data_IF_232698725869
#
_entry.id   IF_232698725869
#
_cell.length_a   1.000
_cell.length_b   1.000
_cell.length_c   1.000
_cell.angle_alpha   90.00
_cell.angle_beta   90.00
_cell.angle_gamma   90.00
#
_symmetry.space_group_name_H-M   'P 1'
#
loop_
_entity.id
_entity.type
_entity.pdbx_description
1 polymer ?
#
# COMPACT_ATOMS: atom_id res chain seq x y z
N UNK A 1 -24.40 -10.13 -20.19
CA UNK A 1 -24.88 -10.42 -21.18
C UNK A 1 -24.25 -11.16 -22.30
N UNK A 2 -23.84 -10.07 -23.00
CA UNK A 2 -22.70 -10.32 -24.02
C UNK A 2 -21.72 -11.65 -23.38
N UNK A 3 -20.80 -11.57 -22.23
CA UNK A 3 -19.89 -13.20 -22.05
C UNK A 3 -20.52 -13.88 -21.70
N UNK A 4 -21.80 -13.83 -20.95
CA UNK A 4 -22.89 -15.00 -21.05
C UNK A 4 -23.15 -15.67 -22.30
N UNK A 5 -23.39 -14.89 -23.37
CA UNK A 5 -23.77 -15.47 -24.74
C UNK A 5 -22.55 -15.89 -25.36
N UNK A 6 -21.42 -15.50 -25.55
CA UNK A 6 -20.18 -15.92 -25.81
C UNK A 6 -19.75 -17.10 -25.44
N UNK A 7 -19.95 -17.19 -23.74
CA UNK A 7 -19.48 -18.28 -23.55
C UNK A 7 -20.59 -19.87 -23.63
N UNK A 8 -22.01 -19.24 -23.69
CA UNK A 8 -22.75 -20.32 -24.02
C UNK A 8 -22.60 -20.68 -24.99
N UNK A 9 -22.09 -19.59 -26.67
CA UNK A 9 -21.75 -20.20 -28.42
C UNK A 9 -20.56 -21.03 -28.12
N UNK A 10 -19.39 -20.66 -27.42
CA UNK A 10 -18.51 -21.63 -27.33
C UNK A 10 -17.60 -21.98 -25.90
N UNK A 11 -18.20 -22.79 -24.99
CA UNK A 11 -17.89 -23.27 -23.96
C UNK A 11 -16.33 -23.91 -23.90
N UNK A 12 -15.78 -24.26 -24.83
CA UNK A 12 -14.50 -24.94 -25.10
C UNK A 12 -13.41 -23.95 -25.67
N UNK A 13 -13.67 -22.78 -25.15
CA UNK A 13 -12.93 -21.25 -25.33
C UNK A 13 -12.54 -20.89 -24.42
N UNK A 14 -13.08 -21.30 -23.34
CA UNK A 14 -12.44 -21.08 -21.64
C UNK A 14 -11.34 -21.93 -21.33
N UNK A 15 -11.10 -22.87 -22.26
CA UNK A 15 -10.04 -24.00 -21.51
C UNK A 15 -8.71 -23.29 -22.78
N UNK A 16 -9.07 -22.47 -24.13
CA UNK A 16 -7.82 -22.07 -24.85
C UNK A 16 -7.14 -20.97 -24.04
N UNK A 17 -6.25 -21.31 -24.26
CA UNK A 17 -5.39 -20.50 -23.55
C UNK A 17 -4.49 -19.43 -24.81
N UNK A 18 -4.42 -18.28 -24.51
CA UNK A 18 -3.72 -17.75 -25.74
C UNK A 18 -2.48 -17.92 -25.88
N UNK A 19 -2.14 -18.27 -27.41
CA UNK A 19 -1.08 -18.64 -28.22
C UNK A 19 0.71 -17.98 -27.61
N UNK A 20 0.37 -16.57 -26.93
CA UNK A 20 1.57 -15.72 -26.33
C UNK A 20 1.64 -16.00 -25.38
N UNK A 21 1.01 -15.87 -24.18
CA UNK A 21 1.43 -15.69 -22.71
C UNK A 21 0.19 -17.13 -21.73
N UNK A 22 -0.17 -17.82 -22.18
CA UNK A 22 -0.88 -19.63 -22.21
C UNK A 22 -2.39 -18.72 -21.12
N UNK A 23 -2.61 -17.49 -21.21
CA UNK A 23 -3.68 -16.81 -20.50
C UNK A 23 -4.87 -17.52 -20.74
N UNK A 24 -5.60 -17.83 -20.10
CA UNK A 24 -7.01 -18.49 -19.70
C UNK A 24 -7.98 -17.14 -20.15
N UNK A 25 -9.30 -17.34 -20.64
CA UNK A 25 -9.49 -16.27 -20.23
C UNK A 25 -10.04 -15.63 -18.91
N UNK A 26 -10.09 -16.62 -17.85
CA UNK A 26 -10.32 -16.11 -16.06
C UNK A 26 -8.98 -15.60 -16.24
N UNK A 27 -7.58 -15.31 -16.36
CA UNK A 27 -6.48 -14.50 -16.02
C UNK A 27 -6.56 -13.16 -16.52
N UNK A 28 -7.31 -13.19 -18.00
CA UNK A 28 -7.47 -11.81 -18.79
C UNK A 28 -8.66 -11.36 -17.89
N UNK A 29 -9.36 -11.88 -17.53
CA UNK A 29 -10.44 -11.16 -16.22
C UNK A 29 -9.73 -10.38 -14.81
N UNK A 30 -8.65 -11.21 -14.50
CA UNK A 30 -8.19 -10.90 -13.42
C UNK A 30 -7.38 -9.38 -14.09
N UNK A 31 -6.74 -9.52 -14.67
CA UNK A 31 -6.03 -8.19 -15.88
C UNK A 31 -7.03 -6.76 -16.34
N UNK A 32 -7.78 -6.87 -16.46
CA UNK A 32 -8.80 -6.45 -16.85
C UNK A 32 -9.08 -5.35 -15.67
N UNK A 33 -8.66 -5.50 -14.56
CA UNK A 33 -9.02 -4.86 -13.26
C UNK A 33 -8.15 -3.61 -12.85
N UNK A 34 -6.65 -3.27 -13.67
CA UNK A 34 -6.29 -2.60 -13.28
C UNK A 34 -6.59 -1.06 -13.74
N UNK A 35 -7.02 -0.26 -12.63
CA UNK A 35 -7.46 1.44 -12.73
C UNK A 35 -6.71 1.79 -14.10
N UNK A 36 -7.48 2.17 -15.08
CA UNK A 36 -7.54 2.62 -15.86
C UNK A 36 -6.94 4.57 -15.23
N UNK A 37 -5.81 4.44 -15.55
CA UNK A 37 -4.83 5.68 -15.69
C UNK A 37 -5.40 7.19 -16.22
N UNK A 38 -6.79 7.42 -15.70
CA UNK A 38 -7.37 8.73 -15.82
C UNK A 38 -6.60 9.56 -15.43
N UNK A 39 -6.33 10.32 -16.63
CA UNK A 39 -5.32 11.57 -16.05
C UNK A 39 -5.46 12.32 -15.16
N UNK A 40 -4.66 12.88 -14.44
CA UNK A 40 -4.22 13.95 -13.53
C UNK A 40 -4.83 13.94 -12.26
N UNK A 41 -4.33 13.45 -10.63
CA UNK A 41 -3.67 14.09 -9.74
C UNK A 41 -3.65 13.42 -9.01
N UNK A 42 -2.67 13.27 -8.31
CA UNK A 42 -1.51 12.41 -7.47
C UNK A 42 -1.72 12.25 -6.38
N UNK A 43 -2.88 11.63 -5.91
CA UNK A 43 -3.08 11.48 -4.65
C UNK A 43 -2.98 9.89 -4.86
N UNK A 44 -1.44 9.32 -3.95
CA UNK A 44 -1.76 8.03 -4.12
C UNK A 44 -2.43 7.76 -2.95
N UNK A 45 -3.40 7.44 -3.06
CA UNK A 45 -4.85 6.77 -1.95
C UNK A 45 -4.51 5.01 -2.40
N UNK A 46 -3.55 4.94 -1.06
CA UNK A 46 -3.53 3.19 -1.44
C UNK A 46 -5.41 2.19 -1.11
N UNK A 47 -6.24 3.13 -1.49
CA UNK A 47 -7.11 2.17 -1.12
C UNK A 47 -7.32 1.52 -2.49
N UNK A 48 -7.45 0.21 -1.84
CA UNK A 48 -7.93 -1.34 -2.86
C UNK A 48 -9.49 -0.64 -3.66
N UNK A 49 -9.14 -0.63 -4.93
CA UNK A 49 -10.22 -0.09 -5.86
C UNK A 49 -11.25 -0.62 -5.33
N UNK A 50 -12.17 -0.56 -5.44
CA UNK A 50 -13.59 -1.22 -4.33
C UNK A 50 -13.86 -1.85 -5.97
N UNK A 51 -14.24 -3.06 -5.65
CA UNK A 51 -13.96 -3.90 -7.22
C UNK A 51 -14.93 -3.52 -8.34
N UNK A 52 -13.90 -3.42 -8.86
CA UNK A 52 -14.47 -3.19 -10.67
C UNK A 52 -15.77 -4.31 -10.50
N UNK A 53 -16.90 -3.76 -10.60
CA UNK A 53 -18.16 -4.48 -11.04
C UNK A 53 -18.09 -5.48 -12.21
N UNK A 54 -17.42 -4.65 -13.15
CA UNK A 54 -17.13 -5.68 -14.15
C UNK A 54 -16.56 -6.79 -14.44
N UNK A 55 -15.77 -6.79 -13.10
CA UNK A 55 -14.84 -7.95 -13.09
C UNK A 55 -15.14 -9.07 -12.59
N UNK A 56 -16.15 -8.78 -11.38
CA UNK A 56 -16.97 -9.66 -10.64
C UNK A 56 -17.68 -9.93 -11.05
N UNK A 57 -18.63 -9.31 -12.15
CA UNK A 57 -19.45 -10.43 -12.93
C UNK A 57 -19.41 -11.39 -13.96
N UNK A 58 -17.77 -10.30 -14.90
CA UNK A 58 -17.44 -11.65 -15.82
C UNK A 58 -17.00 -13.06 -15.24
N UNK A 59 -16.10 -12.58 -14.12
CA UNK A 59 -15.43 -13.52 -12.98
C UNK A 59 -16.61 -15.07 -12.67
N UNK A 60 -17.84 -14.65 -12.06
CA UNK A 60 -19.15 -15.21 -11.76
C UNK A 60 -19.58 -15.76 -12.83
N UNK A 61 -19.83 -15.22 -14.46
CA UNK A 61 -19.95 -16.16 -15.59
C UNK A 61 -18.77 -17.15 -15.70
N UNK A 62 -17.32 -16.80 -15.88
CA UNK A 62 -16.99 -18.09 -16.39
C UNK A 62 -15.99 -18.89 -15.05
N UNK A 63 -16.92 -18.32 -13.50
CA UNK A 63 -16.47 -19.80 -12.60
C UNK A 63 -17.73 -19.99 -12.71
N UNK A 64 -19.00 -20.18 -13.20
CA UNK A 64 -20.43 -20.38 -13.28
C UNK A 64 -20.23 -21.80 -14.13
N UNK A 65 -19.41 -21.87 -15.22
CA UNK A 65 -18.63 -22.77 -16.27
C UNK A 65 -17.35 -23.72 -15.84
N UNK A 66 -17.08 -24.63 -15.45
CA UNK A 66 -15.46 -25.19 -15.29
C UNK A 66 -14.65 -24.60 -14.62
N UNK A 67 -15.11 -23.86 -13.47
CA UNK A 67 -14.27 -23.18 -12.26
C UNK A 67 -13.65 -23.39 -12.00
N UNK A 68 -13.13 -24.97 -11.80
CA UNK A 68 -12.29 -25.72 -11.26
C UNK A 68 -11.12 -25.59 -12.02
N UNK A 69 -11.52 -26.18 -13.22
CA UNK A 69 -10.59 -26.60 -14.31
C UNK A 69 -9.79 -25.44 -14.73
N UNK A 70 -10.45 -24.19 -14.77
CA UNK A 70 -10.05 -23.05 -15.42
C UNK A 70 -8.72 -22.06 -14.16
N UNK A 71 -9.33 -22.57 -12.96
CA UNK A 71 -8.67 -21.86 -12.33
C UNK A 71 -7.17 -22.71 -11.91
N UNK A 72 -7.12 -24.11 -11.78
CA UNK A 72 -6.53 -24.87 -12.06
C UNK A 72 -5.34 -24.80 -12.85
N UNK A 73 -5.60 -24.35 -14.19
CA UNK A 73 -4.84 -24.42 -15.34
C UNK A 73 -3.35 -23.27 -15.32
N UNK A 74 -2.59 -23.49 -14.91
CA UNK A 74 -1.12 -22.18 -15.07
C UNK A 74 -1.05 -21.64 -16.48
N UNK A 75 -0.71 -20.50 -16.41
CA UNK A 75 0.21 -19.65 -17.74
C UNK A 75 1.31 -19.97 -17.93
N UNK A 76 2.11 -19.25 -18.93
CA UNK A 76 3.48 -19.45 -18.96
C UNK A 76 4.28 -19.08 -18.50
N UNK A 77 3.76 -18.45 -17.11
CA UNK A 77 4.41 -17.69 -16.42
C UNK A 77 4.98 -18.93 -14.74
N UNK A 78 3.50 -19.71 -15.17
CA UNK A 78 3.08 -20.70 -13.62
C UNK A 78 2.12 -19.54 -12.97
N UNK A 79 1.56 -18.71 -13.35
CA UNK A 79 0.56 -18.23 -12.27
C UNK A 79 -1.04 -18.46 -12.71
N UNK A 80 -1.31 -19.25 -11.69
CA UNK A 80 -2.56 -19.17 -11.43
C UNK A 80 -3.66 -18.06 -11.18
N UNK A 81 -4.46 -18.06 -12.07
CA UNK A 81 -5.98 -16.48 -11.90
C UNK A 81 -5.47 -16.16 -10.66
N UNK A 82 -5.68 -16.41 -9.95
CA UNK A 82 -5.16 -15.90 -7.88
C UNK A 82 -3.89 -15.11 -8.14
N UNK A 83 -2.98 -15.85 -8.58
CA UNK A 83 -1.55 -14.81 -8.62
C UNK A 83 -1.50 -13.22 -9.61
N UNK A 84 -2.19 -13.55 -10.68
CA UNK A 84 -2.67 -12.54 -11.89
C UNK A 84 -3.83 -11.77 -10.83
N UNK A 85 -4.51 -12.20 -10.01
CA UNK A 85 -5.23 -11.13 -9.37
C UNK A 85 -4.67 -10.28 -8.12
N UNK A 86 -3.74 -11.13 -7.32
CA UNK A 86 -2.81 -10.54 -6.47
C UNK A 86 -1.67 -9.42 -7.40
N UNK A 87 -1.27 -9.89 -8.26
CA UNK A 87 -0.38 -8.94 -9.14
C UNK A 87 -1.46 -7.85 -9.79
N UNK A 88 -2.28 -7.64 -9.98
CA UNK A 88 -3.54 -7.00 -10.42
C UNK A 88 -4.29 -6.22 -9.30
N UNK A 89 -3.70 -6.50 -7.86
CA UNK A 89 -4.76 -6.47 -6.13
C UNK A 89 -6.11 -6.03 -7.34
N UNK A 90 -6.51 -6.85 -7.92
CA UNK A 90 -8.26 -7.31 -7.54
C UNK A 90 -9.06 -7.17 -6.23
N UNK A 91 -10.04 -6.57 -5.95
CA UNK A 91 -10.82 -6.70 -4.85
C UNK A 91 -10.89 -7.96 -4.17
N UNK A 92 -11.38 -8.25 -3.05
CA UNK A 92 -11.40 -9.17 -2.11
C UNK A 92 -12.44 -9.93 -2.72
N UNK A 93 -13.49 -9.38 -3.20
CA UNK A 93 -14.86 -10.25 -3.54
C UNK A 93 -13.88 -11.23 -4.26
N UNK A 94 -13.56 -10.41 -5.59
CA UNK A 94 -13.15 -11.68 -6.85
C UNK A 94 -12.18 -12.77 -6.02
N UNK A 95 -11.14 -11.93 -5.64
CA UNK A 95 -10.25 -13.37 -4.68
C UNK A 95 -11.20 -14.28 -4.10
N UNK A 96 -12.02 -13.89 -2.87
CA UNK A 96 -13.26 -15.09 -2.55
C UNK A 96 -13.36 -15.74 -3.63
N UNK A 97 -14.47 -15.51 -4.87
CA UNK A 97 -14.77 -16.43 -5.77
C UNK A 97 -13.88 -17.21 -6.07
N UNK A 98 -12.50 -16.60 -6.85
CA UNK A 98 -11.75 -17.81 -7.50
C UNK A 98 -11.02 -18.42 -6.17
N UNK A 99 -10.67 -18.53 -4.93
CA UNK A 99 -10.68 -19.50 -3.49
C UNK A 99 -11.61 -19.98 -3.47
N UNK A 100 -13.23 -19.94 -3.59
CA UNK A 100 -14.19 -21.12 -4.01
C UNK A 100 -14.15 -21.97 -4.59
N UNK A 101 -13.55 -21.24 -5.71
CA UNK A 101 -13.81 -21.89 -7.00
C UNK A 101 -12.34 -23.29 -7.08
N UNK A 102 -11.24 -22.77 -6.60
CA UNK A 102 -9.91 -23.58 -5.96
C UNK A 102 -9.45 -23.37 -4.85
N UNK A 103 -9.93 -24.09 -3.99
CA UNK A 103 -9.11 -23.58 -2.57
C UNK A 103 -7.71 -23.45 -2.34
N UNK A 104 -7.02 -25.14 -3.07
CA UNK A 104 -5.93 -24.98 -3.07
C UNK A 104 -4.54 -24.03 -3.64
N UNK A 105 -5.82 -23.13 -5.07
CA UNK A 105 -4.78 -22.25 -5.47
C UNK A 105 -3.60 -21.25 -4.70
N UNK A 106 -4.32 -21.07 -3.39
CA UNK A 106 -3.53 -20.63 -2.38
C UNK A 106 -2.12 -21.26 -1.94
N UNK A 107 -1.79 -22.32 -2.01
CA UNK A 107 -1.06 -23.04 -1.65
C UNK A 107 -0.02 -23.41 -2.92
N UNK A 108 -0.20 -23.29 -3.70
CA UNK A 108 0.05 -23.39 -5.01
C UNK A 108 1.34 -22.18 -5.44
N UNK A 109 2.52 -22.65 -6.01
CA UNK A 109 3.89 -22.06 -6.18
C UNK A 109 3.76 -21.74 -7.64
N UNK A 110 4.10 -20.83 -7.99
CA UNK A 110 4.14 -20.24 -9.52
C UNK A 110 5.62 -20.78 -9.90
N UNK A 111 6.32 -20.85 -10.91
CA UNK A 111 7.47 -21.03 -11.64
C UNK A 111 8.51 -20.00 -11.28
N UNK A 112 8.31 -18.81 -10.58
CA UNK A 112 9.18 -17.87 -9.95
C UNK A 112 9.28 -18.80 -8.01
N UNK A 113 8.57 -19.68 -7.45
CA UNK A 113 8.73 -19.95 -6.52
C UNK A 113 7.18 -19.56 -5.86
N UNK A 114 7.07 -18.51 -6.12
CA UNK A 114 5.79 -17.60 -5.22
C UNK A 114 4.33 -18.33 -4.89
N UNK A 115 4.14 -18.16 -3.84
CA UNK A 115 2.78 -18.29 -3.81
C UNK A 115 1.78 -17.25 -3.97
N UNK A 116 0.31 -16.97 -4.11
CA UNK A 116 -0.64 -16.17 -3.84
C UNK A 116 -0.53 -15.02 -2.73
N UNK A 117 0.00 -15.23 -1.80
CA UNK A 117 0.55 -14.55 -0.64
C UNK A 117 1.79 -13.60 -0.67
N UNK A 118 2.40 -14.44 -1.02
CA UNK A 118 3.79 -13.63 -1.82
C UNK A 118 3.79 -12.80 -2.88
N UNK A 119 3.00 -13.20 -3.99
CA UNK A 119 2.85 -11.76 -4.83
C UNK A 119 2.01 -10.95 -4.68
N UNK A 120 0.90 -11.09 -3.42
CA UNK A 120 0.05 -9.66 -3.26
C UNK A 120 0.73 -9.17 -1.99
N UNK A 121 1.90 -9.67 -1.45
CA UNK A 121 2.88 -8.78 -0.51
C UNK A 121 3.70 -8.07 -1.35
N UNK A 122 4.54 -8.68 -2.31
CA UNK A 122 5.23 -7.92 -3.40
C UNK A 122 4.53 -6.96 -3.83
N UNK A 123 3.40 -6.99 -4.55
CA UNK A 123 2.52 -6.08 -5.37
C UNK A 123 1.75 -4.92 -4.07
N UNK A 124 1.76 -5.38 -3.20
CA UNK A 124 1.43 -4.70 -2.02
C UNK A 124 -0.19 -4.11 -2.03
N UNK A 125 -0.87 -5.30 -2.05
CA UNK A 125 -1.83 -5.64 -2.44
C UNK A 125 -2.62 -5.12 -0.40
N UNK A 126 -4.06 -4.43 -0.58
CA UNK A 126 -4.49 -4.11 0.97
C UNK A 126 -4.47 -5.33 1.61
N UNK A 127 -3.93 -5.11 2.97
CA UNK A 127 -4.00 -5.70 4.29
C UNK A 127 -5.16 -6.92 4.30
N UNK A 128 -6.66 -6.18 4.01
CA UNK A 128 -7.78 -7.21 3.67
C UNK A 128 -7.60 -8.82 2.79
N UNK A 129 -6.90 -8.17 1.37
CA UNK A 129 -6.61 -9.84 0.52
C UNK A 129 -5.28 -10.47 1.01
N UNK A 130 -4.18 -9.83 1.64
CA UNK A 130 -3.58 -10.62 2.15
C UNK A 130 -4.20 -11.18 3.32
N UNK A 131 -4.82 -10.64 4.37
CA UNK A 131 -5.36 -11.36 5.55
C UNK A 131 -5.93 -12.91 5.21
N UNK A 132 -7.20 -12.57 3.88
CA UNK A 132 -8.11 -13.56 3.41
C UNK A 132 -7.18 -14.95 3.02
N UNK A 133 -6.23 -14.44 2.08
CA UNK A 133 -5.27 -15.43 1.73
C UNK A 133 -4.39 -16.33 2.71
N UNK A 134 -4.17 -15.70 3.71
CA UNK A 134 -3.49 -16.40 5.20
C UNK A 134 -4.53 -16.86 5.70
N UNK A 135 -5.57 -16.54 6.09
CA UNK A 135 -6.24 -17.45 6.34
C UNK A 135 -7.05 -18.72 5.83
N UNK A 136 -6.93 -18.68 4.65
CA UNK A 136 -6.97 -19.77 3.89
C UNK A 136 -6.07 -20.84 3.75
N UNK A 137 -4.97 -20.22 3.55
CA UNK A 137 -3.80 -20.93 3.45
C UNK A 137 -4.04 -21.81 4.84
N UNK A 138 -4.16 -21.08 6.02
CA UNK A 138 -4.12 -21.70 7.32
C UNK A 138 -5.30 -23.46 7.40
N UNK A 139 -6.78 -22.69 6.60
CA UNK A 139 -7.50 -23.87 6.63
C UNK A 139 -7.33 -24.96 5.75
N UNK A 140 -6.62 -24.58 4.66
CA UNK A 140 -5.57 -25.69 4.00
C UNK A 140 -4.49 -26.64 4.50
N UNK A 141 -3.34 -26.01 5.61
CA UNK A 141 -2.64 -26.36 6.43
C UNK A 141 -2.96 -27.35 7.81
N UNK A 142 -4.03 -26.84 7.77
CA UNK A 142 -4.53 -28.05 9.18
C UNK A 142 -3.58 -27.33 10.41
N UNK A 143 -4.52 -27.79 11.95
CA UNK A 143 -3.92 -27.13 12.72
C UNK A 143 -2.68 -27.72 13.32
N UNK A 144 -1.53 -28.40 12.49
CA UNK A 144 -0.41 -28.56 12.91
C UNK A 144 0.31 -28.61 11.67
N UNK A 145 0.23 -27.61 10.65
CA UNK A 145 1.12 -27.56 9.60
C UNK A 145 2.22 -26.13 9.90
N UNK A 146 3.30 -25.80 10.17
CA UNK A 146 4.12 -25.07 10.65
C UNK A 146 3.57 -24.05 9.66
N UNK A 147 3.33 -22.52 9.67
CA UNK A 147 2.72 -21.84 8.62
C UNK A 147 4.35 -21.31 8.61
N UNK A 148 5.07 -21.38 7.17
CA UNK A 148 6.39 -21.37 7.52
C UNK A 148 7.30 -20.26 6.26
N UNK A 149 7.46 -18.72 7.83
CA UNK A 149 7.89 -17.85 6.92
C UNK A 149 7.46 -16.60 6.73
N UNK A 150 5.94 -16.88 6.17
CA UNK A 150 5.35 -16.49 5.16
C UNK A 150 4.96 -15.22 6.10
N UNK A 151 4.43 -15.38 7.47
CA UNK A 151 3.59 -14.71 8.63
C UNK A 151 5.10 -13.35 9.00
N UNK A 152 6.57 -13.63 8.95
CA UNK A 152 7.57 -13.11 9.36
C UNK A 152 7.89 -12.40 7.98
N UNK A 153 7.75 -12.90 6.60
CA UNK A 153 7.80 -12.03 5.39
C UNK A 153 6.92 -10.90 5.57
N UNK A 154 5.41 -11.49 5.92
CA UNK A 154 4.79 -9.97 5.30
C UNK A 154 4.56 -9.17 6.83
N UNK A 155 5.34 -9.38 7.63
CA UNK A 155 5.53 -8.71 9.23
C UNK A 155 6.43 -7.69 8.65
N UNK A 156 8.00 -8.64 7.93
CA UNK A 156 8.86 -7.69 7.49
C UNK A 156 9.16 -6.98 6.12
N UNK A 157 7.83 -7.00 5.12
CA UNK A 157 7.64 -6.62 4.26
C UNK A 157 7.17 -5.54 4.35
N UNK A 158 5.67 -5.23 5.53
CA UNK A 158 4.72 -4.28 6.21
C UNK A 158 6.09 -3.30 7.01
N UNK A 159 6.51 -3.73 7.75
CA UNK A 159 8.09 -3.20 8.83
C UNK A 159 8.48 -2.30 7.91
N UNK A 160 9.34 -3.08 6.68
CA UNK A 160 10.10 -2.11 5.94
C UNK A 160 10.15 -0.95 5.12
N UNK A 161 8.78 -1.30 4.17
CA UNK A 161 7.34 0.17 4.27
C UNK A 161 7.28 1.16 4.82
N UNK A 162 7.02 0.76 6.26
CA UNK A 162 6.91 1.71 7.28
C UNK A 162 8.17 2.47 7.58
N UNK A 163 9.48 1.52 7.43
CA UNK A 163 10.58 2.40 8.13
C UNK A 163 10.87 3.13 7.29
N UNK A 164 10.26 3.18 5.61
CA UNK A 164 10.75 3.79 4.08
C UNK A 164 9.84 4.84 4.37
N UNK A 165 8.85 4.75 4.76
CA UNK A 165 8.08 5.98 5.34
C UNK A 165 8.32 7.02 6.24
N UNK A 166 8.75 6.19 7.22
CA UNK A 166 9.29 6.61 8.44
C UNK A 166 10.65 7.96 7.60
N UNK A 167 11.36 6.99 7.26
CA UNK A 167 12.70 7.40 6.53
C UNK A 167 12.47 9.14 5.26
N UNK A 168 10.99 8.61 4.60
CA UNK A 168 10.87 9.97 4.02
C UNK A 168 9.89 11.19 4.63
N UNK A 169 9.46 10.90 5.93
CA UNK A 169 9.35 12.21 6.59
C UNK A 169 10.24 12.53 7.66
N UNK A 170 11.37 11.97 7.73
CA UNK A 170 12.48 12.59 8.48
C UNK A 170 13.32 13.33 7.51
N UNK A 171 13.06 12.70 6.33
CA UNK A 171 13.64 13.63 5.48
C UNK A 171 13.22 14.77 4.53
N UNK A 172 11.82 15.22 4.97
CA UNK A 172 11.01 16.24 4.64
C UNK A 172 11.29 17.04 5.93
N UNK A 173 11.52 16.51 7.21
CA UNK A 173 11.52 17.31 8.37
C UNK A 173 13.06 18.03 8.26
N UNK A 174 13.74 17.37 7.79
CA UNK A 174 15.18 17.59 8.34
C UNK A 174 15.49 18.96 6.61
N UNK A 175 14.94 18.44 5.76
CA UNK A 175 14.67 19.75 4.50
C UNK A 175 14.33 20.90 4.93
N UNK A 176 13.15 20.80 6.13
CA UNK A 176 12.02 22.03 6.29
C UNK A 176 13.38 23.37 7.53
N UNK A 177 14.05 21.89 8.16
CA UNK A 177 14.66 22.55 9.52
C UNK A 177 15.75 23.60 8.41
N UNK A 178 16.54 22.70 7.81
CA UNK A 178 17.46 23.45 6.84
C UNK A 178 17.14 25.15 6.39
N UNK A 179 15.68 24.44 5.55
CA UNK A 179 14.89 25.83 5.34
C UNK A 179 14.97 27.61 6.52
N UNK A 180 14.49 26.29 7.42
CA UNK A 180 14.43 27.50 8.28
C UNK A 180 15.39 28.52 8.85
N UNK A 181 16.62 27.30 8.62
CA UNK A 181 17.48 27.86 9.60
C UNK A 181 18.25 28.87 7.64
N UNK A 182 18.21 28.57 7.03
CA UNK A 182 18.96 29.68 6.08
C UNK A 182 17.81 30.44 6.04
N UNK A 183 16.47 30.69 6.27
CA UNK A 183 15.72 32.10 6.59
C UNK A 183 16.16 33.10 7.81
N UNK A 184 16.21 32.19 9.13
CA UNK A 184 16.95 32.92 10.20
C UNK A 184 18.21 33.45 10.06
N UNK A 185 19.00 33.30 9.54
CA UNK A 185 20.29 33.49 8.81
C UNK A 185 20.37 34.82 8.11
N UNK A 186 19.08 34.95 6.83
CA UNK A 186 18.93 35.69 5.88
C UNK A 186 18.07 36.77 6.43
N UNK A 187 17.00 36.93 7.85
CA UNK A 187 16.60 37.91 8.76
C UNK A 187 17.90 38.39 9.79
N UNK A 188 18.52 37.79 10.14
CA UNK A 188 19.63 38.52 11.16
C UNK A 188 20.25 39.15 10.15
N UNK A 189 21.12 38.97 8.59
CA UNK A 189 21.58 39.66 7.95
C UNK A 189 20.62 40.89 7.70
N UNK A 190 19.27 40.87 7.63
CA UNK A 190 18.75 42.32 6.91
C UNK A 190 18.32 42.94 8.38
N UNK A 191 17.96 42.47 9.43
CA UNK A 191 17.75 43.03 10.64
C UNK A 191 18.77 43.93 11.04
N UNK A 192 20.30 43.74 10.94
CA UNK A 192 21.50 44.97 10.88
C UNK A 192 21.07 45.62 9.78
N UNK A 193 20.58 45.67 8.72
CA UNK A 193 20.14 46.71 8.05
C UNK A 193 18.85 47.97 8.65
N UNK A 194 17.79 47.19 9.06
CA UNK A 194 16.69 48.18 9.09
C UNK A 194 16.02 47.33 10.41
N UNK A 195 16.00 48.15 11.79
CA UNK A 195 15.33 47.82 12.93
C UNK A 195 13.91 47.69 13.00
N UNK A 196 13.22 46.65 12.38
CA UNK A 196 11.82 46.41 11.97
C UNK A 196 12.63 44.96 11.63
N UNK A 197 11.52 44.15 11.96
CA UNK A 197 11.40 42.56 11.70
C UNK A 197 10.10 42.57 11.44
N UNK A 198 10.03 42.09 9.62
CA UNK A 198 8.70 42.29 9.01
C UNK A 198 7.47 40.92 9.65
N UNK A 199 6.69 41.38 10.04
CA UNK A 199 5.29 40.36 10.24
C UNK A 199 5.22 39.69 9.39
N UNK A 200 5.30 39.92 8.22
CA UNK A 200 4.77 38.85 7.04
C UNK A 200 5.28 37.41 6.73
N UNK A 201 6.70 37.80 7.25
CA UNK A 201 7.65 36.35 7.37
C UNK A 201 6.95 35.32 7.96
N UNK A 202 6.71 35.63 9.88
CA UNK A 202 6.29 35.08 9.88
C UNK A 202 4.98 34.49 9.95
N UNK A 203 3.93 35.21 9.53
CA UNK A 203 2.53 34.78 8.38
C UNK A 203 2.76 33.66 8.34
N UNK A 204 3.71 33.68 6.99
CA UNK A 204 4.05 33.25 5.60
C UNK A 204 4.25 31.19 6.40
N UNK A 205 5.74 31.03 7.52
CA UNK A 205 6.13 30.47 8.44
C UNK A 205 5.10 29.44 8.73
N UNK A 206 3.89 30.49 9.66
CA UNK A 206 3.13 29.54 10.38
C UNK A 206 1.89 28.70 9.34
N UNK A 207 1.77 29.71 8.18
CA UNK A 207 0.90 29.13 7.00
C UNK A 207 1.39 27.38 6.43
N UNK A 208 2.54 27.21 6.13
CA UNK A 208 3.35 26.12 6.14
C UNK A 208 3.34 25.36 6.75
N UNK A 209 3.69 25.78 8.29
CA UNK A 209 3.03 24.46 9.67
C UNK A 209 1.58 23.66 9.58
N UNK A 210 0.65 24.86 9.37
CA UNK A 210 -0.51 24.05 8.90
C UNK A 210 -0.88 23.28 7.76
N UNK A 211 -0.33 23.12 7.01
CA UNK A 211 -0.72 22.43 5.87
C UNK A 211 0.24 21.40 5.99
N UNK A 212 1.41 21.25 6.60
CA UNK A 212 2.37 20.07 6.77
C UNK A 212 1.40 19.33 7.57
N UNK A 213 0.90 19.84 8.99
CA UNK A 213 -0.42 19.19 9.95
C UNK A 213 -1.95 19.15 8.70
N UNK A 214 -2.08 19.14 8.28
CA UNK A 214 -2.94 18.64 7.20
C UNK A 214 -2.71 17.30 6.36
N UNK A 215 -1.57 17.29 5.88
CA UNK A 215 -1.21 16.48 4.88
C UNK A 215 -0.50 15.35 6.29
N UNK A 216 -0.24 15.38 7.29
CA UNK A 216 0.49 14.75 8.11
C UNK A 216 -0.04 14.07 9.45
N UNK A 217 -1.91 14.09 9.48
CA UNK A 217 -2.26 14.13 10.53
C UNK A 217 -1.71 12.79 11.98
N UNK A 218 -1.65 12.17 11.25
CA UNK A 218 -0.66 10.85 12.50
C UNK A 218 0.28 11.03 13.04
N UNK A 219 1.07 12.26 12.42
CA UNK A 219 2.24 12.71 13.22
C UNK A 219 2.45 13.78 13.96
N UNK A 220 0.88 14.61 13.89
CA UNK A 220 0.47 15.65 14.20
C UNK A 220 -0.72 15.26 15.50
N UNK A 221 -1.11 14.07 15.56
CA UNK A 221 -1.74 14.05 16.60
C UNK A 221 -1.23 14.28 18.11
N UNK A 222 0.12 14.08 18.70
CA UNK A 222 0.38 14.08 20.07
C UNK A 222 0.99 15.65 19.85
N UNK A 223 1.21 16.36 19.00
CA UNK A 223 2.09 17.61 18.86
C UNK A 223 0.40 18.49 18.81
N UNK A 224 -0.50 18.08 18.26
CA UNK A 224 -1.80 19.02 18.85
C UNK A 224 -1.92 19.42 19.97
N UNK A 225 -1.56 18.61 20.65
CA UNK A 225 -2.08 19.52 22.58
C UNK A 225 -1.09 20.04 23.37
N UNK A 226 -0.31 21.26 22.53
CA UNK A 226 0.87 22.61 22.67
C UNK A 226 0.27 23.62 22.67
N UNK A 227 -0.06 24.32 23.96
CA UNK A 227 -0.65 25.04 23.98
C UNK A 227 -0.15 26.08 23.46
N UNK A 228 -1.18 27.24 22.72
CA UNK A 228 -0.97 28.22 21.49
C UNK A 228 -0.26 29.27 21.51
N UNK A 229 -0.21 29.38 22.59
CA UNK A 229 1.51 30.77 23.03
C UNK A 229 2.72 30.79 21.90
N UNK A 230 2.47 30.12 20.62
CA UNK A 230 3.40 30.00 19.83
C UNK A 230 3.74 31.51 19.36
N UNK A 231 3.50 32.63 19.70
CA UNK A 231 3.07 34.30 19.35
C UNK A 231 5.07 34.77 19.70
N UNK A 232 5.37 34.14 20.76
CA UNK A 232 6.50 34.71 21.12
C UNK A 232 7.94 33.47 20.39
N UNK A 233 9.17 34.62 20.34
CA UNK A 233 10.37 33.59 19.97
C UNK A 233 10.16 32.76 20.92
N UNK A 234 10.15 33.23 22.13
CA UNK A 234 10.31 32.08 23.41
C UNK A 234 9.37 31.07 23.61
N UNK A 235 8.32 30.94 22.94
CA UNK A 235 7.31 29.84 22.72
C UNK A 235 7.41 29.16 21.63
N UNK A 236 8.38 29.35 20.78
CA UNK A 236 8.68 28.49 19.55
C UNK A 236 9.93 28.02 20.15
N UNK A 237 10.94 28.57 20.89
CA UNK A 237 12.12 27.98 21.06
C UNK A 237 11.51 26.56 22.78
N UNK A 238 10.23 27.21 23.14
CA UNK A 238 10.00 26.14 24.41
C UNK A 238 9.30 24.91 24.00
N UNK A 239 8.75 25.08 22.62
CA UNK A 239 8.21 24.17 21.78
C UNK A 239 9.16 23.46 21.00
N UNK A 240 10.45 23.83 20.46
CA UNK A 240 11.27 22.94 20.34
C UNK A 240 12.12 22.16 21.33
N UNK A 241 12.31 22.59 22.20
CA UNK A 241 12.81 21.97 23.51
C UNK A 241 11.77 21.28 24.03
N UNK A 242 10.80 20.65 23.53
CA UNK A 242 9.61 20.34 24.32
C UNK A 242 9.68 18.55 22.71
N UNK A 243 9.94 19.11 21.57
CA UNK A 243 9.69 18.09 20.40
C UNK A 243 10.91 17.01 20.86
N UNK A 244 11.83 18.07 20.55
CA UNK A 244 13.78 17.78 20.31
C UNK A 244 13.71 16.26 21.66
N UNK A 245 13.23 15.61 22.59
CA UNK A 245 12.87 14.33 23.30
C UNK A 245 12.42 13.34 22.32
N UNK A 246 10.93 13.99 22.11
CA UNK A 246 10.03 12.73 21.07
C UNK A 246 11.00 12.70 19.97
N UNK A 247 11.29 13.33 19.27
CA UNK A 247 12.24 13.16 18.33
C UNK A 247 13.34 11.85 18.27
N UNK A 248 13.89 12.21 19.74
CA UNK A 248 15.15 11.01 20.57
C UNK A 248 14.71 9.72 20.41
N UNK A 249 13.11 10.15 21.08
CA UNK A 249 12.65 8.83 21.58
C UNK A 249 12.20 7.99 19.97
N UNK A 250 11.88 9.09 18.47
CA UNK A 250 11.43 7.89 17.52
C UNK A 250 12.93 7.47 17.19
N UNK A 251 13.78 8.21 17.11
CA UNK A 251 15.00 7.62 16.58
C UNK A 251 15.95 6.13 17.69
N UNK A 252 15.08 6.69 18.64
CA UNK A 252 16.16 5.31 19.31
C UNK A 252 15.01 3.92 19.45
N UNK A 253 13.47 4.03 19.10
CA UNK A 253 13.06 2.65 18.52
C UNK A 253 13.17 2.70 17.38
N UNK A 254 13.20 2.79 16.23
CA UNK A 254 13.78 2.55 15.27
C UNK A 254 15.09 1.98 15.31
N UNK A 255 15.92 1.97 15.76
CA UNK A 255 17.32 1.56 15.95
C UNK A 255 17.00 -0.15 16.86
N UNK A 256 16.86 -0.28 18.29
CA UNK A 256 16.06 -0.98 18.74
C UNK A 256 15.58 -2.28 17.75
N UNK A 257 14.78 -1.90 16.84
CA UNK A 257 14.21 -2.67 16.35
C UNK A 257 15.16 -3.94 15.01
N UNK A 258 16.21 -3.64 15.48
CA UNK A 258 17.03 -4.19 14.12
C UNK A 258 18.31 -5.11 15.14
N UNK A 259 18.38 -4.97 16.87
CA UNK A 259 19.29 -6.04 16.99
C UNK A 259 18.67 -7.18 18.39
N UNK A 260 17.23 -7.19 18.01
CA UNK A 260 16.94 -8.68 18.55
C UNK A 260 15.86 -9.30 17.40
N UNK A 261 16.83 -10.48 16.44
CA UNK A 261 15.83 -11.18 15.37
C UNK A 261 16.88 -11.88 14.70
#
# INVERSE_FOLDING_TARGET
MLIESLVDANPVGLLTADPQDGCLPIHLCCEASSPTPTTSSSSRSNNANPGNPHVLASLKVLLSRKAEEQCQAPDVDGDLAIHRACYKRVGVEALELLCQAYPNAVAVSNKEGDRAVEVALKRDCGREVVGKLVERMKDIQGEGGKLPEVNAMAMWACKKKEAERVKAVEDIVRWRIEQLEIEALLLEKSSIRKGSLDAQAFSDARSALVYISREFPAVFGELAMLPADVATEEGMRDNLRRVAPLLARINRNSEVGGQEL
#
